data_IF_604192662092
#
_entry.id   IF_604192662092
#
_cell.length_a   1.000
_cell.length_b   1.000
_cell.length_c   1.000
_cell.angle_alpha   90.00
_cell.angle_beta   90.00
_cell.angle_gamma   90.00
#
_symmetry.space_group_name_H-M   'P 1'
#
loop_
_entity.id
_entity.type
_entity.pdbx_description
1 polymer ?
#
# COMPACT_ATOMS: atom_id res chain seq x y z
N UNK A 1 -29.65 33.36 21.76
CA UNK A 1 -29.64 32.34 21.00
C UNK A 1 -28.21 31.08 21.49
N UNK A 2 -27.96 30.34 22.17
CA UNK A 2 -26.73 30.14 22.53
C UNK A 2 -26.23 28.68 21.72
N UNK A 3 -25.26 29.35 21.17
CA UNK A 3 -24.45 27.88 20.40
C UNK A 3 -24.44 26.50 21.04
N UNK A 4 -25.07 25.57 20.87
CA UNK A 4 -25.18 24.21 21.71
C UNK A 4 -23.32 24.02 21.54
N UNK A 5 -22.49 23.27 22.34
CA UNK A 5 -21.40 22.98 22.02
C UNK A 5 -21.51 21.84 21.31
N UNK A 6 -20.21 21.97 20.53
CA UNK A 6 -20.11 20.94 19.48
C UNK A 6 -19.50 19.67 19.79
N UNK A 7 -20.13 18.59 19.42
CA UNK A 7 -19.95 16.97 20.05
C UNK A 7 -18.58 16.82 19.38
N UNK A 8 -17.76 16.33 19.82
CA UNK A 8 -16.37 15.42 19.29
C UNK A 8 -16.89 14.54 18.49
N UNK A 9 -17.09 14.54 17.35
CA UNK A 9 -17.51 13.08 16.66
C UNK A 9 -16.07 12.32 16.77
N UNK A 10 -16.46 10.60 17.04
CA UNK A 10 -15.52 9.63 17.40
C UNK A 10 -16.18 8.97 16.22
N UNK A 11 -14.94 8.14 16.07
CA UNK A 11 -14.96 7.21 15.25
C UNK A 11 -15.28 6.00 15.56
N UNK A 12 -16.05 5.31 15.51
CA UNK A 12 -16.49 3.82 16.15
C UNK A 12 -15.95 2.75 15.16
N UNK A 13 -16.10 1.69 15.33
CA UNK A 13 -15.20 0.34 14.86
C UNK A 13 -15.42 0.50 13.41
N UNK A 14 -16.98 0.29 13.42
CA UNK A 14 -17.66 0.27 12.38
C UNK A 14 -17.66 1.57 11.12
N UNK A 15 -17.74 2.66 11.55
CA UNK A 15 -16.87 3.62 10.69
C UNK A 15 -15.43 3.51 10.20
N UNK A 16 -14.71 2.91 11.28
CA UNK A 16 -13.30 2.91 10.65
C UNK A 16 -13.48 1.58 9.06
N UNK A 17 -14.43 0.59 9.57
CA UNK A 17 -14.27 -0.49 8.48
C UNK A 17 -14.43 0.36 7.36
N UNK A 18 -16.30 1.13 7.32
CA UNK A 18 -16.74 1.41 6.36
C UNK A 18 -15.56 2.28 5.23
N UNK A 19 -14.55 3.10 6.14
CA UNK A 19 -13.86 4.49 5.64
C UNK A 19 -12.66 3.45 4.95
N UNK A 20 -11.90 2.30 5.29
CA UNK A 20 -11.34 1.47 4.99
C UNK A 20 -11.39 0.70 3.70
N UNK A 21 -13.30 0.46 3.58
CA UNK A 21 -13.19 -0.35 1.97
C UNK A 21 -13.71 0.84 1.40
N UNK A 22 -14.09 1.75 1.35
CA UNK A 22 -14.31 2.76 0.36
C UNK A 22 -13.04 3.17 0.00
N UNK A 23 -11.71 3.47 0.65
CA UNK A 23 -10.39 3.73 0.33
C UNK A 23 -9.81 2.89 -0.83
N UNK A 24 -10.17 1.40 0.16
CA UNK A 24 -9.23 0.46 -1.00
C UNK A 24 -10.10 0.65 -2.66
N UNK A 25 -10.92 1.00 -2.75
CA UNK A 25 -11.53 1.16 -3.94
C UNK A 25 -10.82 2.28 -4.93
N UNK A 26 -9.84 3.17 -3.80
CA UNK A 26 -9.31 3.97 -4.62
C UNK A 26 -8.08 4.06 -3.99
N UNK A 27 -7.37 2.62 -3.80
CA UNK A 27 -5.89 2.86 -3.53
C UNK A 27 -5.01 3.04 -4.13
N UNK A 28 -5.17 3.29 -5.72
CA UNK A 28 -4.31 3.45 -6.45
C UNK A 28 -3.71 4.85 -6.89
N UNK A 29 -4.95 5.72 -6.46
CA UNK A 29 -4.86 7.09 -6.21
C UNK A 29 -4.46 7.74 -5.45
N UNK A 30 -4.84 7.35 -3.89
CA UNK A 30 -4.75 7.74 -2.93
C UNK A 30 -2.99 7.49 -2.12
N UNK A 31 -2.85 6.36 -2.28
CA UNK A 31 -0.94 5.21 -2.67
C UNK A 31 -0.25 5.28 -3.29
N UNK A 32 -0.39 6.76 -4.32
CA UNK A 32 0.31 6.86 -5.40
C UNK A 32 1.54 7.99 -5.14
N UNK A 33 2.62 7.12 -5.10
CA UNK A 33 4.21 7.64 -5.13
C UNK A 33 4.77 9.05 -5.94
N UNK A 34 4.10 9.19 -6.87
CA UNK A 34 4.02 10.46 -7.27
C UNK A 34 3.94 11.93 -6.68
N UNK A 35 4.86 13.01 -6.96
CA UNK A 35 4.69 13.80 -6.53
C UNK A 35 4.72 15.30 -7.31
N UNK A 36 3.49 14.98 -8.41
CA UNK A 36 3.36 16.23 -9.24
C UNK A 36 2.54 16.95 -8.94
N UNK A 37 1.99 18.22 -9.37
CA UNK A 37 0.75 18.93 -8.87
C UNK A 37 -0.46 18.43 -9.46
N UNK A 38 -0.34 17.70 -11.03
CA UNK A 38 -1.54 17.06 -11.37
C UNK A 38 -2.02 15.84 -10.56
N UNK A 39 -1.25 15.14 -9.61
CA UNK A 39 -1.20 14.00 -8.95
C UNK A 39 -2.00 14.33 -7.65
N UNK A 40 -1.61 15.26 -6.75
CA UNK A 40 -2.18 16.32 -5.98
C UNK A 40 -3.26 16.45 -5.89
N UNK A 41 -3.85 17.30 -7.26
CA UNK A 41 -5.32 17.66 -7.58
C UNK A 41 -6.03 16.19 -7.95
N UNK A 42 -5.53 15.22 -8.30
CA UNK A 42 -6.43 13.79 -7.98
C UNK A 42 -6.54 13.36 -6.96
N UNK A 43 -5.62 13.34 -6.00
CA UNK A 43 -5.96 12.69 -4.70
C UNK A 43 -6.48 13.55 -3.89
N UNK A 44 -6.42 15.02 -3.87
CA UNK A 44 -7.58 16.06 -3.39
C UNK A 44 -8.96 15.59 -3.54
N UNK A 45 -9.12 15.34 -5.20
CA UNK A 45 -10.76 15.18 -5.47
C UNK A 45 -10.52 13.41 -5.21
N UNK A 46 -10.07 12.67 -5.10
CA UNK A 46 -10.57 11.02 -4.72
C UNK A 46 -11.08 11.33 -2.90
N UNK A 47 -10.35 12.46 -2.51
CA UNK A 47 -10.51 12.52 -0.88
C UNK A 47 -12.01 12.70 -0.73
N UNK A 48 -12.78 14.01 -1.82
CA UNK A 48 -13.67 14.55 -1.65
C UNK A 48 -14.94 13.45 -2.02
N UNK A 49 -14.51 13.11 -3.06
CA UNK A 49 -15.16 11.59 -3.53
C UNK A 49 -15.35 10.45 -2.47
N UNK A 50 -14.52 9.99 -1.68
CA UNK A 50 -14.49 9.47 -0.66
C UNK A 50 -15.76 9.96 0.49
N UNK A 51 -15.26 11.03 1.02
CA UNK A 51 -15.87 11.99 1.54
C UNK A 51 -17.09 11.85 1.54
N UNK A 52 -17.75 11.88 0.19
CA UNK A 52 -19.23 12.09 -0.16
C UNK A 52 -20.19 10.82 -0.43
N UNK A 53 -19.32 9.72 -0.79
CA UNK A 53 -19.63 8.15 -0.22
C UNK A 53 -19.49 7.68 1.27
N UNK A 54 -18.54 8.14 1.86
CA UNK A 54 -18.79 8.01 2.95
C UNK A 54 -20.12 8.27 4.05
N UNK A 55 -20.44 9.95 3.74
CA UNK A 55 -21.34 10.74 4.22
C UNK A 55 -22.79 10.34 3.80
N UNK A 56 -22.94 9.64 2.56
CA UNK A 56 -24.28 9.13 1.74
C UNK A 56 -24.43 7.92 2.74
N UNK A 57 -23.39 7.24 3.20
CA UNK A 57 -24.12 5.93 4.18
C UNK A 57 -23.88 5.96 5.77
N UNK A 58 -23.55 7.49 5.91
CA UNK A 58 -23.79 7.85 7.80
C UNK A 58 -24.50 9.38 7.95
N UNK A 59 -25.09 9.10 9.00
CA UNK A 59 -25.64 10.22 9.95
C UNK A 59 -25.00 11.46 10.04
N UNK A 60 -23.91 11.21 9.99
CA UNK A 60 -22.49 11.68 11.33
C UNK A 60 -21.66 12.29 9.52
N UNK A 61 -21.81 13.76 9.46
CA UNK A 61 -21.05 14.06 8.27
C UNK A 61 -19.56 14.62 8.66
N UNK A 62 -18.56 14.05 7.77
CA UNK A 62 -17.01 14.27 7.89
C UNK A 62 -16.61 15.17 6.79
N UNK A 63 -15.27 15.87 7.02
CA UNK A 63 -14.96 16.25 5.33
C UNK A 63 -13.74 15.74 5.26
N UNK A 64 -13.43 15.78 3.79
CA UNK A 64 -12.03 14.91 3.54
C UNK A 64 -11.03 14.83 3.88
N UNK A 65 -10.76 16.10 4.69
CA UNK A 65 -9.27 15.98 5.64
C UNK A 65 -9.32 15.55 6.79
N UNK A 66 -10.53 15.18 7.57
CA UNK A 66 -10.81 14.69 9.18
C UNK A 66 -10.71 13.18 8.52
N UNK A 67 -11.82 12.22 7.21
CA UNK A 67 -11.26 11.06 6.65
C UNK A 67 -9.89 10.66 6.49
N UNK A 68 -9.21 11.53 5.69
CA UNK A 68 -7.50 11.34 5.56
C UNK A 68 -6.83 11.80 6.71
N UNK A 69 -6.97 12.01 7.58
CA UNK A 69 -6.54 12.05 9.26
C UNK A 69 -6.85 11.17 9.53
N UNK A 70 -7.78 10.73 9.77
CA UNK A 70 -7.68 9.21 10.32
C UNK A 70 -7.60 7.60 9.86
N UNK A 71 -7.73 7.73 8.20
CA UNK A 71 -6.76 6.86 7.19
C UNK A 71 -5.56 6.73 7.80
N UNK A 72 -4.77 8.17 7.82
CA UNK A 72 -3.29 8.44 7.90
C UNK A 72 -3.23 7.56 9.56
N UNK A 73 -3.93 7.81 10.11
CA UNK A 73 -3.86 7.38 12.05
C UNK A 73 -3.80 5.83 12.24
N UNK A 74 -4.87 5.80 11.06
CA UNK A 74 -5.20 4.06 10.79
C UNK A 74 -3.59 2.67 10.49
N UNK A 75 -3.09 3.69 9.53
CA UNK A 75 -2.01 3.25 9.14
C UNK A 75 -0.60 3.30 10.02
N UNK A 76 -0.73 4.26 10.66
CA UNK A 76 0.32 4.33 11.90
C UNK A 76 0.25 2.94 12.78
N UNK A 77 -1.07 3.04 13.51
CA UNK A 77 -1.27 1.86 14.32
C UNK A 77 -1.45 0.69 13.31
N UNK A 78 -1.23 0.40 12.20
CA UNK A 78 -1.17 -1.08 11.47
C UNK A 78 0.58 -1.06 11.73
N UNK A 79 0.99 0.12 11.07
CA UNK A 79 2.73 -0.36 11.21
C UNK A 79 3.44 -0.47 12.53
N UNK A 80 2.61 0.26 13.52
CA UNK A 80 3.25 0.20 14.84
C UNK A 80 2.64 -1.24 15.39
N UNK A 81 1.51 -2.17 15.13
CA UNK A 81 1.05 -3.14 15.38
C UNK A 81 2.32 -4.69 14.81
N UNK A 82 2.42 -4.21 13.86
CA UNK A 82 3.32 -5.46 13.27
C UNK A 82 4.59 -4.89 13.33
N UNK A 83 5.39 -3.49 13.34
CA UNK A 83 6.55 -3.56 14.15
C UNK A 83 7.18 -3.90 15.51
N UNK A 84 6.00 -3.96 16.33
CA UNK A 84 5.95 -4.75 17.75
C UNK A 84 5.87 -5.65 17.70
N UNK A 85 4.69 -6.76 16.80
CA UNK A 85 5.03 -8.31 16.84
C UNK A 85 6.40 -8.92 15.95
N UNK A 86 6.81 -8.03 15.11
CA UNK A 86 7.73 -8.85 14.86
C UNK A 86 9.04 -9.06 15.79
N UNK A 87 8.91 -7.40 16.61
CA UNK A 87 10.08 -7.23 18.03
C UNK A 87 9.34 -8.91 19.20
N UNK A 88 8.51 -9.10 18.94
CA UNK A 88 8.36 -10.20 20.36
C UNK A 88 8.72 -11.28 19.53
N UNK A 89 8.26 -11.55 18.39
CA UNK A 89 9.02 -12.71 17.86
C UNK A 89 10.15 -12.77 17.67
N UNK A 90 11.40 -11.88 17.67
CA UNK A 90 12.88 -11.50 17.20
C UNK A 90 13.40 -11.88 18.96
N UNK A 91 12.78 -11.85 19.76
CA UNK A 91 13.29 -11.50 21.54
C UNK A 91 13.48 -12.64 21.34
N UNK A 92 14.30 -13.81 22.22
CA UNK A 92 15.11 -14.60 22.83
C UNK A 92 13.93 -15.06 23.75
N UNK A 93 13.85 -16.24 23.44
CA UNK A 93 12.64 -17.30 24.42
C UNK A 93 11.41 -17.01 23.78
N UNK A 94 10.47 -16.58 22.35
CA UNK A 94 9.79 -16.96 21.83
C UNK A 94 8.64 -16.25 22.20
N UNK A 95 8.59 -14.52 22.87
CA UNK A 95 7.20 -14.38 23.46
C UNK A 95 6.15 -14.40 22.74
N UNK A 96 5.06 -14.70 23.06
CA UNK A 96 3.74 -14.88 22.59
C UNK A 96 3.28 -13.50 22.25
N UNK A 97 2.56 -13.71 20.78
CA UNK A 97 2.08 -12.10 20.81
C UNK A 97 0.68 -11.78 21.47
N UNK A 98 1.15 -11.08 22.74
CA UNK A 98 -0.26 -11.25 23.74
C UNK A 98 -1.51 -10.10 23.29
N UNK A 99 -1.25 -9.65 22.12
CA UNK A 99 -2.50 -8.75 22.23
C UNK A 99 -3.33 -9.37 21.72
N UNK A 100 -4.23 -9.33 22.45
CA UNK A 100 -5.52 -10.27 22.44
C UNK A 100 -6.75 -9.32 21.82
N UNK A 101 -6.12 -9.03 20.12
CA UNK A 101 -7.07 -8.17 19.57
C UNK A 101 -8.30 -8.76 19.07
N UNK A 102 -9.60 -8.39 19.06
CA UNK A 102 -10.99 -8.42 18.89
C UNK A 102 -10.26 -8.78 16.78
N UNK A 103 -11.16 -9.48 16.49
CA UNK A 103 -11.43 -10.46 15.35
C UNK A 103 -11.43 -9.05 14.51
N UNK A 104 -12.42 -8.11 14.78
CA UNK A 104 -12.93 -7.25 13.51
C UNK A 104 -12.23 -6.57 13.39
N UNK A 105 -10.95 -6.03 14.56
CA UNK A 105 -9.62 -5.17 14.34
C UNK A 105 -8.93 -5.44 13.41
N UNK A 106 -8.58 -7.25 13.43
CA UNK A 106 -7.41 -7.59 12.83
C UNK A 106 -8.13 -7.62 11.50
N UNK A 107 -9.18 -8.27 10.96
CA UNK A 107 -9.67 -7.41 9.68
C UNK A 107 -9.27 -6.25 9.16
N UNK A 108 -9.90 -5.29 9.83
CA UNK A 108 -9.77 -3.77 9.52
C UNK A 108 -8.17 -3.65 9.12
N UNK A 109 -7.09 -4.15 9.86
CA UNK A 109 -5.30 -3.95 9.87
C UNK A 109 -5.30 -4.98 8.63
N UNK A 110 -5.61 -6.07 8.34
CA UNK A 110 -5.46 -6.71 7.26
C UNK A 110 -5.77 -5.81 5.43
N UNK A 111 -7.07 -5.43 5.52
CA UNK A 111 -7.41 -4.83 4.77
C UNK A 111 -6.40 -3.14 4.68
N UNK A 112 -6.18 -2.76 5.66
CA UNK A 112 -5.17 -1.60 5.57
C UNK A 112 -3.46 -2.10 5.12
N UNK A 113 -2.98 -3.66 5.27
CA UNK A 113 -1.82 -3.53 4.99
C UNK A 113 -1.95 -3.68 3.50
N UNK A 114 -3.39 -4.51 3.05
CA UNK A 114 -3.41 -4.78 1.54
C UNK A 114 -3.29 -3.69 0.73
N UNK A 115 -3.64 -2.34 1.48
CA UNK A 115 -3.17 -0.86 0.80
C UNK A 115 -2.02 -0.55 0.47
N UNK A 116 -1.03 -0.19 1.98
CA UNK A 116 0.02 -0.17 2.00
C UNK A 116 1.00 -0.60 1.57
N UNK A 117 0.73 -2.12 1.35
CA UNK A 117 1.55 -3.14 0.42
C UNK A 117 3.24 -3.10 1.13
N UNK A 118 4.07 -2.17 0.54
CA UNK A 118 5.17 -2.55 0.70
C UNK A 118 5.73 -1.62 1.46
N UNK A 119 4.94 -0.72 2.57
CA UNK A 119 5.60 0.10 3.91
C UNK A 119 5.59 -0.70 5.02
N UNK A 120 4.99 -1.81 4.93
CA UNK A 120 4.45 -2.55 6.22
C UNK A 120 6.10 -3.80 6.24
N UNK A 121 6.38 -4.33 5.57
CA UNK A 121 7.18 -5.60 5.34
C UNK A 121 8.75 -5.01 5.31
N UNK A 122 9.34 -4.71 6.67
CA UNK A 122 10.49 -4.52 6.74
C UNK A 122 11.75 -5.32 5.44
N UNK A 123 12.70 -5.10 5.83
CA UNK A 123 13.76 -5.32 5.02
C UNK A 123 14.29 -6.82 5.77
N UNK A 124 13.90 -8.10 5.73
CA UNK A 124 14.45 -9.76 6.38
C UNK A 124 15.29 -9.81 6.75
N UNK A 125 15.58 -9.83 8.09
CA UNK A 125 17.17 -10.09 8.63
C UNK A 125 17.87 -10.80 7.37
N UNK A 126 19.44 -10.65 7.11
CA UNK A 126 19.82 -11.83 6.60
C UNK A 126 20.22 -13.08 7.22
N UNK A 127 20.18 -14.38 6.39
CA UNK A 127 19.98 -15.16 6.97
C UNK A 127 21.71 -15.51 6.93
N UNK A 128 22.30 -15.73 8.11
CA UNK A 128 23.65 -16.13 8.57
C UNK A 128 24.45 -14.97 8.53
N UNK A 129 24.72 -14.30 10.08
CA UNK A 129 25.64 -13.66 10.44
C UNK A 129 26.07 -14.29 11.59
N UNK A 130 25.55 -15.36 11.55
CA UNK A 130 26.10 -16.41 12.92
C UNK A 130 27.36 -17.04 12.67
N UNK A 131 28.35 -16.75 13.61
CA UNK A 131 30.11 -17.34 12.85
C UNK A 131 29.88 -18.47 12.87
N UNK A 132 29.88 -19.38 11.85
CA UNK A 132 30.06 -20.67 11.44
C UNK A 132 31.37 -20.84 11.70
N UNK A 133 31.91 -21.35 12.50
CA UNK A 133 33.05 -21.44 12.90
C UNK A 133 33.50 -22.42 11.95
N UNK A 134 34.06 -22.65 10.99
CA UNK A 134 34.35 -23.91 10.20
C UNK A 134 35.31 -24.17 10.16
N UNK A 135 35.41 -25.72 11.45
CA UNK A 135 36.18 -26.33 11.12
C UNK A 135 36.75 -26.87 9.86
N UNK A 136 37.79 -26.81 9.51
CA UNK A 136 38.27 -26.85 8.18
C UNK A 136 39.06 -28.78 8.66
N UNK A 137 38.21 -29.93 7.86
CA UNK A 137 39.20 -30.84 7.96
C UNK A 137 39.30 -30.92 6.23
N UNK A 138 40.36 -30.72 6.19
CA UNK A 138 40.91 -31.04 4.85
C UNK A 138 40.91 -32.68 4.66
N UNK A 139 40.58 -32.46 3.57
CA UNK A 139 41.01 -33.87 2.74
C UNK A 139 40.89 -33.33 1.15
N UNK A 140 41.76 -33.48 0.75
CA UNK A 140 42.41 -33.45 -0.86
C UNK A 140 42.02 -35.14 -1.56
N UNK A 141 41.69 -35.06 -2.04
CA UNK A 141 42.43 -36.12 -3.40
C UNK A 141 41.53 -35.70 -4.73
N UNK A 142 42.50 -34.54 -5.48
CA UNK A 142 42.69 -35.22 -7.21
C UNK A 142 41.35 -34.96 -7.81
N UNK A 143 41.60 -34.43 -9.61
CA UNK A 143 42.71 -34.18 -10.13
C UNK A 143 42.28 -33.50 -11.49
N UNK A 144 42.81 -32.27 -11.53
CA UNK A 144 42.89 -32.37 -13.35
C UNK A 144 41.46 -31.63 -14.03
N UNK A 145 41.86 -29.92 -14.36
CA UNK A 145 42.63 -29.06 -15.17
C UNK A 145 42.59 -29.20 -16.40
N UNK A 146 42.37 -27.99 -16.97
CA UNK A 146 42.75 -27.10 -18.59
C UNK A 146 41.14 -26.69 -18.76
N UNK A 147 40.95 -25.50 -19.70
CA UNK A 147 41.70 -24.62 -20.34
C UNK A 147 40.97 -23.61 -20.43
N UNK A 148 41.52 -22.06 -20.32
CA UNK A 148 40.50 -20.80 -20.94
C UNK A 148 40.42 -20.64 -22.45
N UNK A 149 39.32 -20.55 -22.90
CA UNK A 149 39.31 -19.72 -24.68
C UNK A 149 38.11 -19.63 -24.99
N UNK A 150 37.59 -18.16 -24.48
CA UNK A 150 36.85 -17.38 -26.16
C UNK A 150 36.21 -18.20 -27.40
N UNK A 151 35.50 -17.60 -27.62
CA UNK A 151 34.80 -16.72 -28.70
C UNK A 151 33.02 -17.15 -28.75
N UNK A 152 32.68 -15.77 -29.04
CA UNK A 152 31.43 -14.61 -29.59
C UNK A 152 30.96 -15.73 -30.84
N UNK A 153 29.38 -15.56 -30.36
CA UNK A 153 28.22 -15.28 -31.33
C UNK A 153 27.21 -14.12 -31.12
N UNK A 154 27.23 -13.12 -32.01
CA UNK A 154 26.41 -11.84 -31.66
C UNK A 154 25.07 -12.32 -32.74
N UNK A 155 23.96 -11.43 -32.59
CA UNK A 155 22.47 -11.37 -33.15
C UNK A 155 21.78 -12.04 -32.88
N UNK A 156 20.43 -11.61 -32.92
CA UNK A 156 19.40 -10.50 -32.94
C UNK A 156 18.05 -10.62 -32.76
N UNK A 157 17.31 -10.31 -32.52
CA UNK A 157 16.30 -9.22 -33.11
C UNK A 157 15.53 -8.72 -32.12
N UNK A 158 15.21 -7.05 -32.23
CA UNK A 158 14.32 -6.04 -32.47
C UNK A 158 12.55 -6.37 -32.11
N UNK A 159 11.43 -6.40 -31.68
CA UNK A 159 10.58 -6.17 -32.43
C UNK A 159 9.79 -4.57 -31.39
N UNK A 160 10.16 -3.69 -31.45
CA UNK A 160 9.32 -2.25 -30.69
C UNK A 160 8.05 -2.62 -30.98
N UNK A 161 6.78 -1.87 -29.69
CA UNK A 161 5.44 -1.70 -30.47
C UNK A 161 5.29 -0.73 -29.70
N UNK A 162 4.91 0.78 -30.47
CA UNK A 162 4.95 1.83 -30.22
C UNK A 162 3.76 1.89 -29.45
N UNK A 163 3.80 3.10 -28.48
CA UNK A 163 2.47 4.29 -27.72
C UNK A 163 2.10 5.12 -28.77
N UNK A 164 1.34 5.01 -30.19
CA UNK A 164 0.31 5.47 -30.12
C UNK A 164 -1.09 5.13 -30.98
N UNK A 165 -2.27 4.94 -30.18
CA UNK A 165 -3.17 5.33 -30.77
C UNK A 165 -4.82 5.24 -30.06
N UNK A 166 -5.19 6.41 -29.42
CA UNK A 166 -6.42 7.17 -29.30
C UNK A 166 -6.16 8.45 -28.62
N UNK A 167 -6.63 9.55 -29.30
CA UNK A 167 -6.80 10.40 -30.04
C UNK A 167 -7.28 10.72 -31.19
N UNK A 168 -8.46 10.91 -31.94
CA UNK A 168 -9.11 12.32 -31.44
C UNK A 168 -10.47 12.66 -32.95
N UNK A 169 -11.19 12.94 -32.66
CA UNK A 169 -12.09 13.52 -33.30
C UNK A 169 -13.32 14.15 -32.45
N UNK A 170 -13.36 15.37 -32.44
CA UNK A 170 -14.65 16.44 -32.69
C UNK A 170 -15.08 16.87 -33.59
N UNK A 171 -16.32 17.06 -33.78
CA UNK A 171 -16.78 18.07 -34.44
C UNK A 171 -18.45 18.03 -34.27
N UNK A 172 -19.04 19.60 -34.40
CA UNK A 172 -20.10 19.85 -33.98
C UNK A 172 -21.76 19.50 -35.04
N UNK A 173 -22.23 20.03 -34.88
CA UNK A 173 -23.40 20.62 -35.54
C UNK A 173 -24.06 19.89 -36.19
N UNK A 174 -25.83 19.63 -36.10
CA UNK A 174 -26.84 20.64 -36.55
C UNK A 174 -27.89 20.38 -36.06
N UNK A 175 -28.57 21.27 -36.16
CA UNK A 175 -30.05 21.60 -35.75
C UNK A 175 -30.93 21.35 -36.48
N UNK A 176 -31.90 20.94 -36.31
CA UNK A 176 -33.09 20.64 -37.15
C UNK A 176 -34.38 20.36 -36.30
N UNK A 177 -35.66 21.30 -36.64
CA UNK A 177 -37.11 21.04 -36.29
C UNK A 177 -38.19 20.02 -36.42
N UNK A 178 -39.18 20.08 -35.99
CA UNK A 178 -40.39 19.66 -36.37
C UNK A 178 -40.49 17.91 -35.97
N UNK A 179 -41.41 17.51 -35.39
CA UNK A 179 -43.16 17.25 -35.26
C UNK A 179 -44.05 17.98 -33.93
#
# INVERSE_FOLDING_TARGET
MTAKPTKRLMFSEAHCHSLVDIVLRYKNIVECKRTDAVTWKQKAAAWEKIAELYNSATTESRTADQLRCKFDNLKKEVRKYEANRRQNLLRTGGGADERNLKKAVIMLYEKIKSIIGLSVHGLQPSVGDSDDASFENKEEAASVCMDESNKNTENVHEEDVDLASMSIVLNEGDSFDKI
#
